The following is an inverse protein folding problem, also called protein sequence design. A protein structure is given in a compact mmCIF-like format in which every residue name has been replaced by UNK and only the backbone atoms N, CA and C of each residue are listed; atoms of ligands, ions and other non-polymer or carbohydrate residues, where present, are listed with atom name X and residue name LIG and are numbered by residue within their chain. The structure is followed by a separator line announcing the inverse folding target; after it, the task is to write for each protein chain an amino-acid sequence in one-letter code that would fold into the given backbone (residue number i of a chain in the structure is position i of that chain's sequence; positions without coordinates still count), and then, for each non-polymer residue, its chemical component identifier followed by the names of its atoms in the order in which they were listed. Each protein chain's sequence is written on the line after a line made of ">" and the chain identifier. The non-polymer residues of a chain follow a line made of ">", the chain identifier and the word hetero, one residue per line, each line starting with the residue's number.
data_IF_423212642860
#
_entry.id   IF_423212642860
#
_cell.length_a   1.000
_cell.length_b   1.000
_cell.length_c   1.000
_cell.angle_alpha   90.00
_cell.angle_beta   90.00
_cell.angle_gamma   90.00
#
_symmetry.space_group_name_H-M   'P 1'
#
loop_
_entity.id
_entity.type
_entity.pdbx_description
1 polymer ?
#
# COMPACT_ATOMS: atom_id res chain seq x y z
N UNK A 1 23.29 -12.45 -2.17
CA UNK A 1 23.49 -12.14 -1.01
C UNK A 1 22.92 -12.19 0.00
N UNK A 2 23.19 -12.89 1.36
CA UNK A 2 22.20 -12.46 2.23
C UNK A 2 21.54 -11.68 2.61
N UNK A 3 20.15 -11.25 2.55
CA UNK A 3 19.60 -10.26 3.31
C UNK A 3 18.87 -9.83 3.69
N UNK A 4 17.83 -8.63 4.80
CA UNK A 4 16.93 -9.25 5.76
C UNK A 4 16.04 -9.05 4.72
N UNK A 5 14.64 -9.50 4.96
CA UNK A 5 13.37 -9.11 4.31
C UNK A 5 12.11 -8.67 5.45
N UNK A 6 12.02 -7.72 5.25
CA UNK A 6 10.50 -7.05 5.78
C UNK A 6 9.41 -8.12 5.42
N UNK A 7 9.02 -8.88 6.73
CA UNK A 7 8.00 -9.57 6.54
C UNK A 7 6.45 -9.46 7.45
N UNK A 8 5.44 -10.08 7.42
CA UNK A 8 4.27 -10.49 7.86
C UNK A 8 4.23 -12.20 8.25
N UNK A 9 4.18 -12.52 9.37
CA UNK A 9 4.18 -14.01 9.23
C UNK A 9 2.95 -13.83 9.98
N UNK A 10 1.95 -15.17 10.14
CA UNK A 10 0.74 -15.80 10.44
C UNK A 10 1.03 -16.22 11.68
N UNK A 11 0.20 -16.45 12.80
CA UNK A 11 0.36 -17.70 14.14
C UNK A 11 -0.75 -17.92 14.41
N UNK A 12 -1.06 -19.36 14.43
CA UNK A 12 -1.85 -19.78 15.04
C UNK A 12 -3.02 -20.47 14.17
N UNK A 13 -3.98 -19.92 14.01
CA UNK A 13 -5.02 -20.86 13.04
C UNK A 13 -5.09 -19.71 11.42
N UNK A 14 -4.14 -18.46 11.35
CA UNK A 14 -3.97 -17.96 10.33
C UNK A 14 -2.82 -18.97 9.39
N UNK A 15 -2.89 -19.05 8.11
CA UNK A 15 -1.45 -19.57 7.66
C UNK A 15 -1.10 -19.01 6.48
N UNK A 16 0.60 -18.57 6.60
CA UNK A 16 1.10 -17.87 5.39
C UNK A 16 2.24 -16.63 5.82
N UNK A 17 3.03 -16.08 4.94
CA UNK A 17 3.84 -14.87 5.18
C UNK A 17 4.01 -14.41 4.09
N UNK A 18 3.79 -13.14 4.14
CA UNK A 18 4.10 -12.49 3.05
C UNK A 18 5.39 -11.23 3.57
N UNK A 19 5.97 -11.34 2.52
CA UNK A 19 7.71 -10.78 2.32
C UNK A 19 7.17 -9.27 1.73
N UNK A 20 7.79 -8.63 1.84
CA UNK A 20 7.74 -6.71 1.17
C UNK A 20 8.49 -6.91 -0.04
N UNK A 21 7.75 -6.41 -1.41
CA UNK A 21 7.64 -6.29 -2.58
C UNK A 21 8.40 -4.92 -2.86
N UNK A 22 8.00 -4.06 -2.39
CA UNK A 22 8.32 -2.33 -2.85
C UNK A 22 9.13 -1.81 -1.90
N UNK A 23 10.28 -1.74 -2.49
CA UNK A 23 11.58 -1.31 -0.98
C UNK A 23 11.50 0.08 -0.82
N UNK A 24 11.66 0.72 -0.42
CA UNK A 24 11.39 2.50 -0.35
C UNK A 24 13.13 3.07 -1.16
N UNK A 25 13.16 3.54 -2.31
CA UNK A 25 14.22 4.11 -2.54
C UNK A 25 14.77 5.21 -1.70
N UNK A 26 16.22 4.76 -1.26
CA UNK A 26 16.79 5.38 -0.42
C UNK A 26 16.90 5.40 1.19
N UNK A 27 15.75 4.66 1.22
CA UNK A 27 15.18 4.11 2.33
C UNK A 27 15.73 2.74 3.28
N UNK A 28 15.68 1.80 2.29
CA UNK A 28 15.61 0.25 2.15
C UNK A 28 16.77 -0.31 0.95
N UNK A 29 16.79 0.75 -0.14
CA UNK A 29 17.99 0.11 -1.17
C UNK A 29 18.31 1.75 -1.79
N UNK A 30 19.04 1.52 -2.53
CA UNK A 30 20.17 2.58 -3.07
C UNK A 30 19.72 2.33 -4.54
N UNK A 31 19.05 2.89 -5.32
CA UNK A 31 18.63 2.87 -6.49
C UNK A 31 19.51 3.25 -7.57
N UNK A 32 20.50 3.15 -8.38
CA UNK A 32 21.88 3.28 -8.59
C UNK A 32 23.26 2.98 -8.35
N UNK A 33 23.86 2.23 -8.67
CA UNK A 33 24.76 1.45 -8.69
C UNK A 33 25.99 3.46 -8.73
N UNK A 34 26.10 3.67 -9.31
CA UNK A 34 26.92 5.11 -9.58
C UNK A 34 26.83 5.83 -7.90
N UNK A 35 26.18 5.88 -7.11
CA UNK A 35 25.79 6.29 -5.97
C UNK A 35 26.53 5.26 -5.02
N UNK A 36 27.01 4.44 -5.56
CA UNK A 36 27.74 2.93 -4.50
C UNK A 36 28.99 3.55 -3.91
N UNK A 37 29.65 4.28 -5.00
CA UNK A 37 30.75 5.12 -4.47
C UNK A 37 31.06 6.24 -3.70
N UNK A 38 29.62 6.73 -3.68
CA UNK A 38 29.44 8.24 -2.89
C UNK A 38 29.62 7.64 -1.42
N UNK A 39 28.07 7.24 -1.25
CA UNK A 39 27.87 6.22 0.20
C UNK A 39 28.85 5.57 0.60
N UNK A 40 29.90 4.95 -0.14
CA UNK A 40 31.02 3.84 0.47
C UNK A 40 31.83 4.92 1.24
N UNK A 41 32.43 6.14 0.39
CA UNK A 41 32.98 7.24 0.62
C UNK A 41 32.67 8.18 2.16
N UNK A 42 31.43 7.81 2.47
CA UNK A 42 30.99 8.61 3.66
C UNK A 42 30.35 7.34 4.98
N UNK A 43 31.55 6.30 4.56
CA UNK A 43 31.10 5.25 5.31
C UNK A 43 29.37 4.89 5.70
N UNK A 44 28.43 4.99 4.63
CA UNK A 44 26.94 4.96 5.33
C UNK A 44 26.14 3.10 4.92
N UNK A 45 26.49 2.61 6.30
CA UNK A 45 26.02 1.87 6.65
C UNK A 45 24.70 1.63 5.45
N UNK A 46 24.79 1.00 4.31
CA UNK A 46 23.76 -0.03 3.12
C UNK A 46 22.43 -0.50 3.88
N UNK A 47 21.59 -0.39 4.03
CA UNK A 47 20.12 -1.08 4.28
C UNK A 47 20.18 -2.01 3.82
N UNK A 48 20.82 -3.50 3.89
CA UNK A 48 20.34 -4.46 3.26
C UNK A 48 19.45 -5.15 2.97
N UNK A 49 18.45 -4.52 2.90
CA UNK A 49 16.47 -5.22 2.63
C UNK A 49 16.59 -5.98 1.19
N UNK A 50 16.31 -6.87 1.36
CA UNK A 50 15.77 -7.64 -0.23
C UNK A 50 14.53 -8.00 -0.15
N UNK A 51 14.01 -7.28 -0.99
CA UNK A 51 12.80 -7.64 -1.87
C UNK A 51 12.50 -8.96 -2.34
N UNK A 52 11.19 -9.59 -2.07
CA UNK A 52 10.51 -11.11 -2.32
C UNK A 52 9.68 -10.52 -3.73
N UNK A 53 9.53 -11.82 -4.39
CA UNK A 53 8.38 -12.02 -5.35
C UNK A 53 7.39 -12.54 -4.88
N UNK A 54 7.20 -13.32 -4.01
CA UNK A 54 6.56 -14.01 -3.32
C UNK A 54 5.59 -13.38 -2.76
N UNK A 55 4.26 -12.86 -3.50
CA UNK A 55 3.32 -12.01 -3.06
C UNK A 55 2.06 -13.39 -2.60
N UNK A 56 2.18 -13.63 -1.38
CA UNK A 56 1.53 -14.83 -1.06
C UNK A 56 0.38 -14.40 -0.25
N UNK A 57 -1.01 -15.24 -0.15
CA UNK A 57 -2.14 -14.22 0.77
C UNK A 57 -2.05 -15.06 1.95
N UNK A 58 -2.09 -14.57 3.01
CA UNK A 58 -2.15 -15.08 4.75
C UNK A 58 -3.95 -15.89 4.57
N UNK A 59 -3.78 -16.86 4.82
CA UNK A 59 -5.30 -17.50 4.86
C UNK A 59 -5.60 -17.99 5.92
N UNK A 60 -6.97 -18.32 5.95
CA UNK A 60 -7.35 -19.15 7.43
C UNK A 60 -9.04 -19.79 6.42
N UNK A 61 -9.58 -20.75 7.06
CA UNK A 61 -10.91 -21.16 6.44
C UNK A 61 -11.37 -20.20 5.75
N UNK A 62 -11.68 -19.05 6.40
CA UNK A 62 -12.82 -18.00 6.01
C UNK A 62 -12.55 -16.24 5.69
N UNK A 63 -10.71 -16.57 5.28
CA UNK A 63 -10.05 -15.01 5.19
C UNK A 63 -8.75 -15.34 4.58
N UNK A 64 -9.18 -14.58 3.46
CA UNK A 64 -8.07 -14.56 2.53
C UNK A 64 -7.66 -12.75 2.46
N UNK A 65 -5.74 -12.66 3.28
CA UNK A 65 -5.73 -11.40 3.43
C UNK A 65 -4.93 -11.35 2.52
N UNK A 66 -4.98 -10.02 1.70
CA UNK A 66 -3.67 -9.64 0.90
C UNK A 66 -3.17 -8.58 1.71
N UNK A 67 -1.93 -8.77 1.43
CA UNK A 67 -1.35 -7.14 2.60
C UNK A 67 0.11 -6.99 1.86
N UNK A 68 0.11 -5.58 2.45
CA UNK A 68 1.13 -4.31 2.44
C UNK A 68 2.12 -4.28 3.68
N UNK A 69 3.11 -3.80 3.50
CA UNK A 69 3.79 -3.72 3.98
C UNK A 69 4.44 -2.06 4.06
N UNK A 70 4.06 -0.96 4.97
CA UNK A 70 4.47 0.19 5.28
C UNK A 70 4.05 1.05 3.49
N UNK A 71 4.99 1.93 2.86
CA UNK A 71 4.93 2.59 1.82
C UNK A 71 4.31 1.76 0.16
N UNK A 72 4.24 0.48 0.92
CA UNK A 72 3.96 -0.37 -0.46
C UNK A 72 2.24 -0.14 -0.91
N UNK A 73 1.63 0.03 0.44
CA UNK A 73 0.09 0.46 0.26
C UNK A 73 -0.19 2.06 -0.74
N UNK A 74 1.09 2.51 -1.07
CA UNK A 74 0.70 3.50 -2.24
C UNK A 74 0.67 3.04 -3.84
N UNK A 75 1.49 1.57 -4.09
CA UNK A 75 1.28 0.58 -5.05
C UNK A 75 0.49 0.05 -5.44
N UNK A 76 -1.15 0.57 -6.41
CA UNK A 76 -2.04 -0.06 -6.78
C UNK A 76 -1.54 -1.80 -6.93
N UNK A 77 -0.71 -2.20 -7.91
CA UNK A 77 -0.25 -3.30 -8.23
C UNK A 77 -0.20 -4.41 -6.75
N UNK A 78 -0.03 -4.14 -6.20
CA UNK A 78 0.07 -4.87 -4.49
C UNK A 78 -0.88 -5.60 -4.65
N UNK A 79 -2.16 -4.78 -4.48
CA UNK A 79 -3.51 -5.34 -4.12
C UNK A 79 -4.32 -6.10 -5.13
N UNK A 80 -3.79 -5.56 -6.37
CA UNK A 80 -4.80 -6.06 -7.63
C UNK A 80 -3.98 -7.35 -8.14
N UNK A 81 -2.82 -7.89 -7.73
CA UNK A 81 -2.57 -8.99 -7.81
C UNK A 81 -3.63 -10.16 -7.47
N UNK A 82 -3.90 -10.20 -6.21
CA UNK A 82 -5.04 -10.75 -4.91
C UNK A 82 -5.79 -10.01 -5.07
N UNK A 83 -6.38 -9.09 -5.76
CA UNK A 83 -7.57 -8.72 -5.71
C UNK A 83 -9.02 -9.32 -5.87
N UNK A 84 -8.98 -10.62 -6.48
CA UNK A 84 -9.88 -11.50 -7.16
C UNK A 84 -10.12 -12.82 -5.98
N UNK A 85 -9.29 -12.71 -5.13
CA UNK A 85 -9.14 -13.68 -3.98
C UNK A 85 -9.12 -13.67 -2.91
N UNK A 86 -8.71 -12.27 -2.63
CA UNK A 86 -8.65 -11.87 -1.12
C UNK A 86 -10.53 -10.92 -0.79
N UNK A 87 -10.39 -11.74 0.45
CA UNK A 87 -11.82 -10.51 0.97
C UNK A 87 -11.27 -9.89 2.08
N UNK A 88 -10.16 -9.38 2.53
CA UNK A 88 -9.63 -8.68 3.51
C UNK A 88 -8.23 -8.25 3.19
N UNK A 89 -8.13 -6.56 3.47
CA UNK A 89 -7.06 -6.20 2.92
C UNK A 89 -6.24 -5.83 4.15
N UNK A 90 -5.27 -5.91 4.86
CA UNK A 90 -3.76 -5.54 5.41
C UNK A 90 -2.45 -4.83 5.35
N UNK A 91 -2.11 -4.01 5.83
CA UNK A 91 -1.63 -2.78 5.83
C UNK A 91 -0.67 -2.39 7.34
N UNK A 92 0.17 -3.69 7.37
CA UNK A 92 1.56 -3.15 8.68
C UNK A 92 2.46 -1.94 8.28
N UNK A 93 2.25 -0.95 8.87
CA UNK A 93 3.77 0.32 8.90
C UNK A 93 4.19 0.99 10.16
N UNK A 94 5.13 1.47 9.89
CA UNK A 94 5.86 2.39 10.66
C UNK A 94 5.96 3.88 9.95
N UNK A 95 5.38 4.26 10.61
CA UNK A 95 5.07 6.02 9.80
C UNK A 95 5.82 7.16 10.63
N UNK A 96 7.01 6.56 11.58
CA UNK A 96 7.82 7.61 12.38
C UNK A 96 8.99 8.16 11.36
N UNK A 97 9.09 7.76 10.01
CA UNK A 97 9.91 8.53 9.08
C UNK A 97 8.86 9.97 8.80
N UNK A 98 7.64 10.06 8.40
CA UNK A 98 7.20 11.16 8.12
C UNK A 98 7.45 12.01 9.35
N UNK A 99 8.35 12.34 10.48
CA UNK A 99 7.72 13.18 11.51
C UNK A 99 6.32 13.45 12.04
N UNK A 100 6.74 14.75 12.89
CA UNK A 100 5.43 15.50 13.33
C UNK A 100 4.77 16.15 11.71
N UNK A 101 4.67 15.67 10.93
CA UNK A 101 4.06 15.92 9.81
C UNK A 101 2.78 15.31 9.21
N UNK A 102 1.96 16.11 8.15
CA UNK A 102 0.82 15.53 7.30
C UNK A 102 0.94 14.21 7.13
N UNK A 103 2.09 13.73 6.84
CA UNK A 103 2.61 12.27 6.20
C UNK A 103 1.80 11.26 6.86
N UNK A 104 1.85 10.65 7.97
CA UNK A 104 1.27 9.51 8.40
C UNK A 104 -0.50 10.23 7.96
N UNK A 105 -1.47 10.75 7.80
CA UNK A 105 -2.61 11.28 7.43
C UNK A 105 -2.75 10.96 5.95
N UNK A 106 -2.05 11.62 5.33
CA UNK A 106 -1.72 10.71 4.04
C UNK A 106 -1.70 9.55 3.52
N UNK A 107 -0.74 9.23 4.66
CA UNK A 107 -0.63 7.64 3.87
C UNK A 107 -1.84 6.75 4.46
N UNK A 108 -2.69 7.06 5.27
CA UNK A 108 -3.84 6.96 5.79
C UNK A 108 -5.13 7.55 4.69
N UNK A 109 -4.73 8.11 4.26
CA UNK A 109 -5.99 8.66 3.21
C UNK A 109 -5.47 7.56 2.13
N UNK A 110 -3.59 7.00 1.39
CA UNK A 110 -3.77 6.24 0.64
C UNK A 110 -4.05 4.38 1.06
N UNK A 111 -4.58 4.31 2.28
CA UNK A 111 -4.98 3.30 2.56
C UNK A 111 -6.58 3.32 2.27
N UNK A 112 -7.21 4.17 2.31
CA UNK A 112 -8.76 4.61 1.91
C UNK A 112 -9.28 4.67 0.73
N UNK A 113 -8.07 4.63 -0.19
CA UNK A 113 -7.97 4.77 -1.67
C UNK A 113 -8.01 3.16 -1.58
N UNK A 114 -6.84 2.21 -1.07
CA UNK A 114 -6.78 1.03 -1.60
C UNK A 114 -8.36 0.13 -0.86
N UNK A 115 -8.58 0.43 0.14
CA UNK A 115 -10.46 -0.25 0.30
C UNK A 115 -11.20 0.11 -0.56
N UNK A 116 -11.00 1.21 -1.17
CA UNK A 116 -12.38 1.80 -1.33
C UNK A 116 -12.42 1.01 -3.44
N UNK A 117 -10.43 1.45 -4.00
CA UNK A 117 -11.35 0.63 -5.19
C UNK A 117 -10.78 -1.08 -5.29
N UNK A 118 -10.85 -1.74 -3.85
CA UNK A 118 -10.82 -3.19 -3.96
C UNK A 118 -12.43 -3.58 -3.36
N UNK A 119 -13.05 -2.73 -3.15
CA UNK A 119 -14.17 -2.86 -2.41
C UNK A 119 -13.96 -3.52 -1.26
N UNK A 120 -13.00 -3.69 -0.71
CA UNK A 120 -12.93 -4.14 0.42
C UNK A 120 -12.44 -3.41 1.85
N UNK A 121 -12.90 -4.11 3.23
CA UNK A 121 -12.28 -3.74 4.08
C UNK A 121 -10.45 -3.48 4.24
N UNK A 122 -9.89 -2.68 5.10
CA UNK A 122 -8.90 -2.26 5.63
C UNK A 122 -8.22 -2.60 6.72
N UNK A 123 -8.15 -3.38 7.45
CA UNK A 123 -7.09 -2.90 8.40
C UNK A 123 -5.01 -2.60 8.83
N UNK A 124 -5.55 -1.10 9.12
CA UNK A 124 -4.30 -0.75 8.97
C UNK A 124 -3.89 -0.75 10.14
N UNK A 125 -2.76 -1.08 10.63
CA UNK A 125 -1.60 -0.80 12.12
C UNK A 125 -0.26 -0.33 12.14
N UNK A 126 -0.12 0.57 12.56
CA UNK A 126 0.75 1.25 12.32
C UNK A 126 1.48 1.21 14.09
N UNK A 127 2.68 0.78 14.22
CA UNK A 127 3.67 1.27 15.21
C UNK A 127 3.83 2.97 15.81
N UNK A 128 3.85 3.51 14.55
CA UNK A 128 3.69 5.17 14.86
C UNK A 128 2.54 6.14 13.43
N UNK A 129 1.88 6.72 13.87
CA UNK A 129 0.95 7.21 13.04
C UNK A 129 -0.17 6.38 13.55
N UNK A 130 -1.37 6.65 12.03
CA UNK A 130 -2.91 6.43 12.43
C UNK A 130 -3.20 4.79 12.26
N UNK A 131 -3.21 4.08 13.28
CA UNK A 131 -3.64 3.12 13.08
C UNK A 131 -5.38 2.83 13.14
N UNK A 132 -6.11 2.26 12.14
CA UNK A 132 -7.12 2.39 11.28
C UNK A 132 -8.47 0.88 11.11
N UNK A 133 -9.35 0.79 11.20
CA UNK A 133 -10.42 -0.06 10.49
C UNK A 133 -10.89 0.96 9.60
N UNK A 134 -10.78 0.50 8.24
CA UNK A 134 -11.35 1.21 6.91
C UNK A 134 -12.45 0.18 6.55
N UNK A 135 -13.48 0.62 6.17
CA UNK A 135 -14.50 -0.23 5.48
C UNK A 135 -14.46 0.06 3.71
N UNK A 136 -15.41 -1.27 3.03
CA UNK A 136 -14.91 -1.24 1.94
C UNK A 136 -15.18 -0.06 0.88
N UNK A 137 -15.40 1.06 1.41
CA UNK A 137 -16.35 2.35 1.01
C UNK A 137 -14.93 3.18 0.72
N UNK A 138 -13.42 2.90 1.79
CA UNK A 138 -12.43 3.72 2.22
C UNK A 138 -13.01 4.96 3.69
N UNK A 139 -14.17 4.46 3.89
CA UNK A 139 -14.42 5.34 4.84
C UNK A 139 -14.27 4.68 6.85
N UNK A 140 -13.06 5.51 7.41
CA UNK A 140 -12.87 5.27 8.67
C UNK A 140 -13.88 4.40 9.59
N UNK A 141 -14.06 3.47 10.17
CA UNK A 141 -15.06 3.39 11.02
C UNK A 141 -14.20 3.11 12.40
N UNK A 142 -13.07 2.93 12.57
CA UNK A 142 -12.67 3.15 14.04
C UNK A 142 -10.97 3.88 13.81
N UNK A 143 -10.68 4.73 14.57
CA UNK A 143 -9.11 4.75 14.39
C UNK A 143 -8.63 5.22 15.83
N UNK A 144 -7.31 4.86 15.89
CA UNK A 144 -6.21 5.19 17.19
C UNK A 144 -5.09 6.48 16.41
N UNK A 145 -5.22 7.30 16.85
CA UNK A 145 -4.01 8.79 16.79
C UNK A 145 -3.01 8.94 17.40
N UNK A 146 -2.13 8.82 17.33
CA UNK A 146 -1.23 8.72 18.23
C UNK A 146 -0.32 10.15 18.04
N UNK A 147 -1.21 11.10 18.33
CA UNK A 147 -0.62 12.65 18.15
C UNK A 147 0.53 12.48 18.96
N UNK A 148 0.90 11.64 20.50
CA UNK A 148 1.59 12.16 21.80
C UNK A 148 2.34 10.63 21.99
N UNK A 149 3.48 11.21 21.34
CA UNK A 149 4.63 9.94 21.97
C UNK A 149 4.92 9.97 22.95
N UNK A 150 5.22 10.45 24.00
CA UNK A 150 4.66 10.28 25.75
C UNK A 150 3.96 9.36 26.17
N UNK A 151 3.06 9.23 25.71
CA UNK A 151 1.85 8.37 25.34
C UNK A 151 1.98 7.01 24.94
N UNK A 152 2.89 6.66 23.66
CA UNK A 152 3.48 5.90 23.08
C UNK A 152 3.73 4.17 24.35
N UNK A 153 4.57 4.63 25.24
CA UNK A 153 5.63 4.14 26.03
C UNK A 153 4.64 3.88 26.98
N UNK A 154 3.39 4.02 27.65
CA UNK A 154 2.70 3.57 28.71
C UNK A 154 1.51 2.81 28.43
N UNK A 155 0.80 2.85 27.32
CA UNK A 155 -0.48 2.31 26.80
C UNK A 155 -0.49 1.37 25.88
N UNK A 156 -0.12 0.56 25.39
CA UNK A 156 -0.69 -0.34 24.52
C UNK A 156 -2.27 -0.07 24.11
N UNK A 157 -2.88 0.64 23.07
CA UNK A 157 -4.13 0.84 22.57
C UNK A 157 -4.59 -0.46 21.65
N UNK A 158 -5.90 -0.35 21.79
CA UNK A 158 -6.17 -2.05 20.96
C UNK A 158 -7.55 -1.23 20.60
N UNK A 159 -7.99 -1.57 19.22
CA UNK A 159 -9.25 -1.29 18.25
C UNK A 159 -9.67 -2.62 18.13
N UNK A 160 -11.34 -2.55 18.98
CA UNK A 160 -11.75 -4.36 18.24
C UNK A 160 -13.15 -3.75 17.84
N UNK A 161 -13.37 -4.40 16.74
CA UNK A 161 -14.48 -3.84 16.07
C UNK A 161 -15.10 -5.22 15.45
N UNK A 162 -16.39 -5.27 14.72
CA UNK A 162 -16.66 -6.29 13.91
C UNK A 162 -16.38 -5.95 12.68
N UNK A 163 -15.81 -6.87 11.59
CA UNK A 163 -15.68 -6.58 10.12
C UNK A 163 -16.05 -7.26 9.63
N UNK A 164 -17.06 -6.78 8.10
CA UNK A 164 -17.73 -7.83 7.47
C UNK A 164 -16.77 -7.75 6.03
N UNK A 165 -16.15 -9.43 5.98
CA UNK A 165 -15.18 -9.51 4.65
C UNK A 165 -16.25 -9.30 3.22
N UNK A 166 -15.62 -9.19 2.60
CA UNK A 166 -16.33 -8.89 1.32
C UNK A 166 -15.26 -9.90 -0.16
N UNK A 167 -16.16 -10.50 -0.44
CA UNK A 167 -15.25 -11.13 -1.82
C UNK A 167 -16.36 -10.79 -2.79
N UNK A 168 -15.94 -11.17 -4.02
CA UNK A 168 -15.78 -10.46 -5.32
C UNK A 168 -15.03 -9.34 -5.80
N UNK A 169 -14.71 -8.65 -7.03
CA UNK A 169 -13.65 -7.64 -7.55
C UNK A 169 -14.71 -6.60 -7.86
N UNK A 170 -13.73 -5.41 -7.82
CA UNK A 170 -13.99 -4.51 -8.67
C UNK A 170 -14.07 -4.17 -10.41
N UNK A 171 -14.31 -3.16 -11.48
CA UNK A 171 -13.73 -3.28 -12.36
C UNK A 171 -11.99 -2.48 -12.69
N UNK A 172 -11.85 -2.00 -11.42
CA UNK A 172 -10.43 -1.91 -11.38
C UNK A 172 -9.89 -2.61 -10.94
N UNK A 173 -10.08 -3.81 -10.22
CA UNK A 173 -8.89 -5.13 -10.19
C UNK A 173 -8.88 -5.43 -11.41
N UNK A 174 -10.26 -5.59 -12.24
CA UNK A 174 -10.23 -6.32 -13.58
C UNK A 174 -9.14 -5.80 -14.22
N UNK A 175 -9.36 -4.34 -14.91
CA UNK A 175 -8.78 -3.59 -15.98
C UNK A 175 -7.61 -2.50 -15.22
N UNK A 176 -7.98 -2.30 -14.02
CA UNK A 176 -6.62 -1.34 -13.26
C UNK A 176 -6.81 0.13 -13.88
N UNK A 177 -5.97 0.52 -14.22
CA UNK A 177 -6.04 1.87 -14.62
C UNK A 177 -6.20 1.87 -16.06
N UNK A 178 -6.38 1.16 -17.07
CA UNK A 178 -6.19 1.41 -18.39
C UNK A 178 -7.27 1.78 -18.88
N UNK A 179 -8.28 1.42 -18.58
CA UNK A 179 -9.31 2.48 -18.86
C UNK A 179 -9.61 3.78 -18.83
N UNK A 180 -8.66 4.14 -17.87
CA UNK A 180 -8.78 5.25 -17.75
C UNK A 180 -7.70 6.31 -18.60
N UNK A 181 -6.62 5.31 -19.01
CA UNK A 181 -5.26 5.71 -19.90
C UNK A 181 -6.03 6.06 -21.58
N UNK A 182 -6.89 5.04 -21.34
CA UNK A 182 -7.50 4.86 -22.93
C UNK A 182 -8.43 6.15 -23.18
N UNK A 183 -9.24 6.21 -21.98
CA UNK A 183 -9.60 7.77 -22.16
C UNK A 183 -9.19 8.73 -22.51
N UNK A 184 -8.31 9.04 -21.64
CA UNK A 184 -7.44 10.27 -22.35
C UNK A 184 -7.07 10.14 -23.46
N UNK A 185 -6.21 9.29 -23.92
CA UNK A 185 -6.30 9.09 -25.41
C UNK A 185 -6.90 9.56 -26.16
N UNK A 186 -8.06 8.33 -26.05
CA UNK A 186 -9.23 9.35 -26.64
C UNK A 186 -9.60 10.90 -27.11
N UNK A 187 -9.63 11.32 -25.74
CA UNK A 187 -9.57 13.26 -25.34
C UNK A 187 -8.63 13.27 -26.60
N UNK A 188 -7.07 13.42 -26.39
CA UNK A 188 -6.26 13.95 -26.98
C UNK A 188 -6.24 13.54 -28.21
N UNK A 189 -6.82 12.25 -28.85
CA UNK A 189 -6.81 11.98 -30.25
C UNK A 189 -7.79 12.87 -30.90
N UNK A 190 -8.91 12.80 -30.41
CA UNK A 190 -10.15 13.19 -30.52
C UNK A 190 -9.92 15.23 -30.90
N UNK A 191 -9.20 15.80 -29.82
CA UNK A 191 -9.12 17.09 -29.71
C UNK A 191 -7.92 17.11 -30.84
N UNK A 192 -7.28 16.29 -31.29
CA UNK A 192 -6.10 16.52 -32.50
C UNK A 192 -6.64 16.54 -33.93
N UNK A 193 -7.34 15.60 -33.52
CA UNK A 193 -8.58 15.62 -35.16
C UNK A 193 -9.64 16.42 -35.58
N UNK A 194 -10.17 17.20 -34.32
CA UNK A 194 -11.25 18.13 -34.77
C UNK A 194 -10.47 19.25 -35.34
N UNK A 195 -9.21 19.78 -34.52
CA UNK A 195 -8.06 20.81 -35.10
C UNK A 195 -8.20 21.03 -36.34
N UNK A 196 -7.46 19.61 -36.84
CA UNK A 196 -7.37 19.19 -38.10
C UNK A 196 -8.71 19.50 -39.00
N UNK A 197 -9.24 18.90 -39.10
CA UNK A 197 -10.78 19.56 -39.74
C UNK A 197 -11.53 20.68 -39.90
N UNK A 198 -10.72 21.65 -38.49
CA UNK A 198 -11.81 23.09 -38.59
C UNK A 198 -10.65 23.77 -39.22
N UNK A 199 -8.62 23.52 -39.52
CA UNK A 199 -7.92 23.98 -40.24
C UNK A 199 -7.67 23.78 -41.84
N UNK A 200 -8.52 22.90 -41.85
CA UNK A 200 -8.82 22.85 -44.14
C UNK A 200 -10.27 23.47 -43.86
N UNK A 201 -10.95 23.76 -43.56
CA UNK A 201 -12.07 24.87 -43.63
C UNK A 201 -11.97 26.17 -43.87
N UNK A 202 -10.66 26.79 -43.52
CA UNK A 202 -9.88 28.07 -43.47
C UNK A 202 -8.99 28.27 -44.95
#
# INVERSE_FOLDING_TARGET
>A
EEGVSNSLMSLGKLNGKFDKQKLVPFGEYVPFTIFDSFFSFFNFNRPNVVSSDNNVLIKSKDLNISSAICYEIAYQDIFLKHGKQSNLLFNASNDNWFGDTIGPYQHLQIARYRAAENRKPLIRSTSTGVSALINKFGSVVKSIDIDNLEQKVSNSQQIESIIFTRSGHTPFITFGKWPSIFFILILIFGSFFYKMLINEKD
#
